data_IF_832760307355
#
_entry.id   IF_832760307355
#
_cell.length_a   1.000
_cell.length_b   1.000
_cell.length_c   1.000
_cell.angle_alpha   90.00
_cell.angle_beta   90.00
_cell.angle_gamma   90.00
#
_symmetry.space_group_name_H-M   'P 1'
#
loop_
_entity.id
_entity.type
_entity.pdbx_description
1 polymer ?
#
# COMPACT_ATOMS: atom_id res chain seq x y z
N UNK A 1 24.56 9.70 24.34
CA UNK A 1 22.97 9.21 24.91
C UNK A 1 22.18 10.50 25.32
N UNK A 2 20.86 10.59 24.27
CA UNK A 2 20.02 11.70 24.42
C UNK A 2 18.98 11.09 24.32
N UNK A 3 18.24 10.71 25.00
CA UNK A 3 16.89 9.67 24.82
C UNK A 3 16.19 10.97 25.24
N UNK A 4 15.57 11.70 24.07
CA UNK A 4 14.63 12.81 24.00
C UNK A 4 13.02 12.17 24.18
N UNK A 5 12.40 11.42 25.38
CA UNK A 5 11.25 10.92 25.83
C UNK A 5 10.31 11.88 25.54
N UNK A 6 9.67 11.75 24.26
CA UNK A 6 7.96 12.10 23.56
C UNK A 6 7.31 11.24 24.48
N UNK A 7 6.65 11.64 24.98
CA UNK A 7 5.26 10.94 26.04
C UNK A 7 4.09 10.68 25.02
N UNK A 8 4.55 9.35 24.17
CA UNK A 8 3.35 9.08 23.43
C UNK A 8 2.15 9.19 24.37
N UNK A 9 0.85 9.94 23.85
CA UNK A 9 -0.70 9.66 24.52
C UNK A 9 -0.96 8.43 25.25
N UNK A 10 -1.35 7.74 26.23
CA UNK A 10 -1.31 6.63 27.08
C UNK A 10 -2.00 5.33 26.56
N UNK A 11 -3.63 6.25 25.72
CA UNK A 11 -4.39 5.39 24.77
C UNK A 11 -4.31 4.71 23.41
N UNK A 12 -3.20 5.35 22.76
CA UNK A 12 -3.58 5.37 21.36
C UNK A 12 -2.03 3.62 20.91
N UNK A 13 -1.32 3.44 22.26
CA UNK A 13 -0.40 2.58 22.19
C UNK A 13 -0.82 1.14 21.84
N UNK A 14 -2.46 0.98 21.99
CA UNK A 14 -2.32 -0.06 22.45
C UNK A 14 -3.46 -0.71 21.15
N UNK A 15 -4.04 0.05 19.96
CA UNK A 15 -4.72 0.08 19.03
C UNK A 15 -4.18 -0.68 17.68
N UNK A 16 -4.45 -1.20 16.93
CA UNK A 16 -3.60 -1.64 15.48
C UNK A 16 -3.97 -0.03 14.40
N UNK A 17 -3.04 -0.18 13.72
CA UNK A 17 -2.72 1.31 12.35
C UNK A 17 -4.35 1.14 12.20
N UNK A 18 -5.39 0.35 11.81
CA UNK A 18 -5.98 0.31 10.79
C UNK A 18 -7.15 0.77 11.69
N UNK A 19 -7.38 0.35 13.03
CA UNK A 19 -7.93 1.14 14.18
C UNK A 19 -7.87 2.57 14.03
N UNK A 20 -6.80 2.67 14.41
CA UNK A 20 -6.47 4.43 14.69
C UNK A 20 -7.04 5.30 13.04
N UNK A 21 -6.76 5.25 11.86
CA UNK A 21 -7.64 5.54 11.13
C UNK A 21 -8.55 5.30 10.78
N UNK A 22 -9.59 4.49 11.05
CA UNK A 22 -11.19 4.59 11.34
C UNK A 22 -11.47 5.78 12.47
N UNK A 23 -10.87 5.43 13.76
CA UNK A 23 -11.16 6.36 14.70
C UNK A 23 -10.93 8.01 14.36
N UNK A 24 -9.94 8.09 13.47
CA UNK A 24 -9.07 9.53 12.88
C UNK A 24 -9.94 10.06 11.47
N UNK A 25 -10.56 8.97 11.04
CA UNK A 25 -11.73 9.42 10.01
C UNK A 25 -12.63 9.31 10.51
N UNK A 26 -13.43 8.89 11.29
CA UNK A 26 -14.28 9.42 11.94
C UNK A 26 -14.47 10.84 13.10
N UNK A 27 -13.42 11.54 13.47
CA UNK A 27 -13.22 12.40 13.85
C UNK A 27 -13.37 13.25 12.84
N UNK A 28 -12.36 13.41 11.97
CA UNK A 28 -12.75 14.31 10.70
C UNK A 28 -13.92 14.66 10.58
N UNK A 29 -14.54 13.71 10.13
CA UNK A 29 -15.84 14.03 9.49
C UNK A 29 -16.76 14.64 10.82
N UNK A 30 -16.92 14.63 11.88
CA UNK A 30 -17.01 15.22 13.10
C UNK A 30 -16.79 16.33 12.96
N UNK A 31 -15.59 16.62 13.25
CA UNK A 31 -14.82 17.74 12.88
C UNK A 31 -15.57 18.62 11.91
N UNK A 32 -15.36 18.57 10.97
CA UNK A 32 -15.92 19.08 9.20
C UNK A 32 -17.42 19.56 9.41
N UNK A 33 -18.25 18.41 10.02
CA UNK A 33 -19.88 18.81 10.42
C UNK A 33 -19.92 19.66 11.17
N UNK A 34 -19.21 19.70 12.53
CA UNK A 34 -19.03 20.57 13.48
C UNK A 34 -18.60 21.90 13.10
N UNK A 35 -17.90 21.59 12.58
CA UNK A 35 -17.31 23.35 12.10
C UNK A 35 -18.18 24.20 11.35
N UNK A 36 -18.65 23.19 10.36
CA UNK A 36 -19.75 23.64 9.39
C UNK A 36 -21.12 24.42 10.15
N UNK A 37 -21.56 23.56 11.02
CA UNK A 37 -22.55 24.12 11.49
C UNK A 37 -22.68 25.16 12.25
N UNK A 38 -21.81 25.48 13.01
CA UNK A 38 -21.01 26.34 14.05
C UNK A 38 -20.83 27.93 12.61
N UNK A 39 -20.43 27.80 11.80
CA UNK A 39 -19.60 28.79 10.90
C UNK A 39 -18.05 28.72 11.23
N UNK A 40 -17.47 27.99 12.01
CA UNK A 40 -16.11 28.12 12.28
C UNK A 40 -15.15 27.40 11.29
N UNK A 41 -14.68 28.54 11.00
CA UNK A 41 -13.40 28.25 9.38
C UNK A 41 -12.48 27.74 10.01
N UNK A 42 -11.74 28.45 10.87
CA UNK A 42 -10.16 28.29 11.31
C UNK A 42 -9.65 26.72 11.63
N UNK A 43 -10.34 25.75 12.34
CA UNK A 43 -9.74 24.60 12.80
C UNK A 43 -9.40 24.06 11.09
N UNK A 44 -10.46 24.05 10.67
CA UNK A 44 -10.53 23.44 9.23
C UNK A 44 -9.15 23.66 8.46
N UNK A 45 -9.42 25.22 8.48
CA UNK A 45 -8.20 26.03 7.53
C UNK A 45 -6.73 25.30 8.49
N UNK A 46 -6.04 24.81 9.56
CA UNK A 46 -5.13 24.17 10.43
C UNK A 46 -5.43 22.66 9.89
N UNK A 47 -6.05 22.31 9.45
CA UNK A 47 -6.44 20.57 9.15
C UNK A 47 -5.69 20.92 7.75
N UNK A 48 -6.36 21.91 6.74
CA UNK A 48 -6.03 22.14 5.39
C UNK A 48 -4.48 22.04 5.41
N UNK A 49 -4.08 22.96 6.20
CA UNK A 49 -2.62 23.28 6.59
C UNK A 49 -1.92 22.08 6.82
N UNK A 50 -1.92 21.72 7.55
CA UNK A 50 -1.56 20.08 8.45
C UNK A 50 -1.12 18.94 7.14
N UNK A 51 -2.49 18.88 6.03
CA UNK A 51 -2.68 18.27 5.16
C UNK A 51 -1.73 18.13 4.28
N UNK A 52 -1.80 19.89 3.78
CA UNK A 52 -0.88 19.88 2.85
C UNK A 52 0.66 20.12 2.98
N UNK A 53 1.43 20.63 4.18
CA UNK A 53 2.24 20.08 4.42
C UNK A 53 2.88 18.72 4.40
N UNK A 54 2.08 17.93 4.81
CA UNK A 54 2.28 16.12 4.82
C UNK A 54 2.11 15.65 3.86
N UNK A 55 1.60 16.20 2.78
CA UNK A 55 0.96 15.87 1.47
C UNK A 55 2.64 16.26 0.69
N UNK A 56 2.94 17.05 1.10
CA UNK A 56 4.07 17.33 -0.03
C UNK A 56 5.75 16.77 -0.05
N UNK A 57 5.20 16.63 1.85
CA UNK A 57 6.31 15.53 2.04
C UNK A 57 5.92 13.96 2.02
N UNK A 58 5.12 13.60 2.00
CA UNK A 58 4.57 12.02 1.61
C UNK A 58 5.44 11.98 -0.03
N UNK A 59 4.97 12.90 -0.82
CA UNK A 59 5.30 13.54 -2.01
C UNK A 59 7.13 13.15 -2.63
N UNK A 60 7.51 13.51 -1.41
CA UNK A 60 8.68 13.44 -1.48
C UNK A 60 9.68 12.21 -0.94
N UNK A 61 8.63 11.90 0.07
CA UNK A 61 9.35 10.49 0.63
C UNK A 61 9.03 9.15 -0.30
N UNK A 62 8.38 9.50 -1.34
CA UNK A 62 8.02 8.02 -2.42
C UNK A 62 9.28 7.51 -2.62
N UNK A 63 9.70 8.36 -3.68
CA UNK A 63 10.73 8.11 -4.45
C UNK A 63 11.92 7.93 -3.83
N UNK A 64 11.89 7.87 -2.62
CA UNK A 64 13.18 7.35 -1.58
C UNK A 64 12.68 5.75 -0.98
N UNK A 65 11.21 5.71 -0.75
CA UNK A 65 10.98 4.41 -0.48
C UNK A 65 10.97 3.71 -1.54
N UNK A 66 10.71 3.45 -2.66
CA UNK A 66 10.92 3.18 -3.89
C UNK A 66 12.77 2.58 -4.28
N UNK A 67 13.35 3.86 -4.37
CA UNK A 67 14.67 3.21 -4.58
C UNK A 67 15.30 2.15 -3.18
N UNK A 68 14.71 2.63 -2.18
CA UNK A 68 15.62 2.08 -0.65
C UNK A 68 14.71 0.73 -0.61
N UNK A 69 13.55 0.27 -0.81
CA UNK A 69 13.21 -1.07 -0.96
C UNK A 69 13.68 -1.49 -2.31
N UNK A 70 13.37 -1.35 -3.37
CA UNK A 70 13.55 -1.82 -4.68
C UNK A 70 15.19 -2.44 -4.86
N UNK A 71 16.14 -1.25 -4.98
CA UNK A 71 17.00 -1.62 -4.76
C UNK A 71 17.58 -2.77 -4.50
N UNK A 72 18.05 -3.24 -3.31
CA UNK A 72 18.39 -3.92 -2.52
C UNK A 72 17.51 -5.71 -2.87
N UNK A 73 16.10 -5.32 -3.08
CA UNK A 73 15.18 -6.51 -3.37
C UNK A 73 15.96 -6.99 -4.50
N UNK A 74 15.93 -6.21 -5.82
CA UNK A 74 16.42 -7.41 -6.50
C UNK A 74 17.90 -7.36 -6.89
N UNK A 75 18.92 -6.53 -6.33
CA UNK A 75 20.31 -6.95 -5.89
C UNK A 75 20.28 -7.91 -5.15
N UNK A 76 19.89 -8.77 -3.94
CA UNK A 76 19.69 -9.50 -3.60
C UNK A 76 19.41 -10.84 -4.42
N UNK A 77 17.95 -10.58 -5.23
CA UNK A 77 17.46 -11.81 -5.75
C UNK A 77 18.64 -12.23 -6.90
N UNK A 78 19.35 -11.42 -7.65
CA UNK A 78 19.96 -11.69 -8.39
C UNK A 78 21.48 -12.46 -8.19
N UNK A 79 21.77 -12.63 -6.75
CA UNK A 79 23.21 -13.74 -6.53
C UNK A 79 22.23 -14.91 -6.34
N UNK A 80 21.57 -15.43 -6.20
CA UNK A 80 20.77 -16.37 -5.84
C UNK A 80 20.39 -17.03 -7.13
N UNK A 81 21.05 -17.49 -7.72
CA UNK A 81 21.00 -18.07 -9.50
C UNK A 81 20.40 -19.38 -9.20
N UNK A 82 19.50 -19.71 -9.27
CA UNK A 82 19.12 -20.76 -9.16
C UNK A 82 18.07 -21.05 -10.76
N UNK A 83 17.47 -22.25 -11.72
CA UNK A 83 16.16 -22.05 -11.98
C UNK A 83 14.90 -21.90 -11.35
N UNK A 84 14.70 -22.40 -10.45
CA UNK A 84 13.83 -22.21 -9.62
C UNK A 84 13.62 -20.23 -9.24
N UNK A 85 14.90 -19.61 -8.71
CA UNK A 85 14.41 -18.33 -8.63
C UNK A 85 14.03 -17.79 -10.21
N UNK A 86 14.57 -17.71 -11.21
CA UNK A 86 14.30 -17.53 -12.10
C UNK A 86 12.86 -17.66 -12.89
N UNK A 87 12.33 -19.21 -12.71
CA UNK A 87 11.36 -19.33 -12.92
C UNK A 87 9.61 -18.67 -11.83
N UNK A 88 10.52 -18.65 -10.52
CA UNK A 88 9.14 -17.83 -9.56
C UNK A 88 9.07 -16.40 -9.52
N UNK A 89 10.37 -16.33 -10.21
CA UNK A 89 10.10 -14.28 -10.26
C UNK A 89 9.80 -14.31 -11.96
N UNK A 90 9.78 -15.01 -13.14
CA UNK A 90 8.94 -14.69 -13.86
C UNK A 90 7.67 -14.59 -13.72
N UNK A 91 7.01 -15.86 -13.07
CA UNK A 91 5.48 -16.37 -12.47
C UNK A 91 5.04 -14.80 -11.72
N UNK A 92 5.89 -14.87 -11.12
CA UNK A 92 5.30 -12.95 -10.35
C UNK A 92 5.26 -12.13 -11.03
N UNK A 93 6.22 -12.11 -11.56
CA UNK A 93 5.89 -10.39 -12.47
C UNK A 93 4.86 -10.96 -13.90
N UNK A 94 4.86 -12.09 -14.77
CA UNK A 94 4.47 -11.69 -15.01
C UNK A 94 2.64 -12.11 -14.57
N UNK A 95 2.25 -12.78 -13.76
CA UNK A 95 1.28 -12.73 -12.57
C UNK A 95 1.00 -11.20 -12.09
N UNK A 96 1.65 -10.32 -11.79
CA UNK A 96 1.71 -9.04 -11.10
C UNK A 96 1.21 -7.64 -12.66
N UNK A 97 1.75 -8.64 -14.18
CA UNK A 97 1.41 -7.44 -14.91
C UNK A 97 0.08 -7.62 -15.72
N UNK A 98 -0.34 -9.03 -15.22
CA UNK A 98 -1.92 -9.69 -15.80
C UNK A 98 -2.76 -9.21 -14.70
N UNK A 99 -2.54 -8.89 -13.69
CA UNK A 99 -3.33 -8.12 -12.80
C UNK A 99 -3.69 -7.01 -13.25
N UNK A 100 -2.63 -6.01 -13.49
CA UNK A 100 -2.05 -4.27 -13.51
C UNK A 100 -3.19 -4.53 -15.22
N UNK A 101 -3.04 -5.34 -15.78
CA UNK A 101 -3.80 -5.28 -17.02
C UNK A 101 -5.44 -5.44 -16.57
N UNK A 102 -5.73 -6.30 -15.63
CA UNK A 102 -7.01 -6.80 -15.62
C UNK A 102 -7.65 -5.38 -14.95
N UNK A 103 -7.24 -4.84 -14.04
CA UNK A 103 -7.64 -3.53 -13.05
C UNK A 103 -7.61 -2.48 -14.37
N UNK A 104 -6.64 -2.32 -14.94
CA UNK A 104 -6.80 -1.27 -16.12
C UNK A 104 -8.05 -1.25 -17.10
N UNK A 105 -8.36 -2.38 -17.86
CA UNK A 105 -9.47 -2.98 -18.64
C UNK A 105 -10.85 -2.78 -17.63
N UNK A 106 -10.73 -3.36 -16.16
CA UNK A 106 -11.97 -3.28 -15.24
C UNK A 106 -12.36 -1.68 -15.12
N UNK A 107 -11.11 -0.31 -14.47
CA UNK A 107 -10.74 0.48 -14.53
C UNK A 107 -11.71 1.41 -15.75
N UNK A 108 -10.94 1.09 -16.66
CA UNK A 108 -11.26 1.65 -17.94
C UNK A 108 -12.47 1.79 -18.60
N UNK A 109 -13.40 0.51 -18.38
CA UNK A 109 -14.80 0.23 -18.83
C UNK A 109 -15.80 0.32 -17.53
N UNK A 110 -15.70 -0.12 -16.29
CA UNK A 110 -16.95 -0.22 -15.48
C UNK A 110 -16.82 1.07 -14.81
N UNK A 111 -15.93 1.80 -14.32
CA UNK A 111 -15.64 2.63 -13.59
C UNK A 111 -16.47 4.03 -13.79
N UNK A 112 -16.63 4.11 -15.39
CA UNK A 112 -17.01 5.78 -15.84
C UNK A 112 -18.50 5.04 -16.15
N UNK A 113 -19.30 4.17 -16.35
CA UNK A 113 -20.42 3.61 -15.97
C UNK A 113 -20.70 3.51 -14.59
N UNK A 114 -20.49 3.34 -13.38
CA UNK A 114 -20.60 3.57 -12.00
C UNK A 114 -20.16 4.88 -11.48
N UNK A 115 -18.95 5.38 -12.00
CA UNK A 115 -18.94 6.63 -11.34
C UNK A 115 -19.31 7.90 -12.68
N UNK A 116 -20.88 8.09 -12.84
CA UNK A 116 -21.07 9.17 -13.25
C UNK A 116 -20.23 10.10 -13.30
N UNK A 117 -19.57 10.49 -14.75
CA UNK A 117 -18.61 12.15 -13.83
C UNK A 117 -19.51 12.70 -13.63
N UNK A 118 -19.34 13.44 -11.85
CA UNK A 118 -19.97 14.20 -11.23
C UNK A 118 -20.82 15.11 -12.03
N UNK A 119 -22.19 14.93 -12.16
CA UNK A 119 -22.73 16.28 -10.73
C UNK A 119 -21.82 16.30 -9.49
N UNK A 120 -20.49 16.67 -9.61
CA UNK A 120 -20.14 17.96 -8.88
C UNK A 120 -21.17 18.41 -8.67
N UNK A 121 -22.01 18.45 -7.83
CA UNK A 121 -22.66 20.08 -7.26
C UNK A 121 -21.61 21.31 -7.30
N UNK A 122 -21.09 21.75 -8.75
CA UNK A 122 -20.48 22.79 -8.97
C UNK A 122 -21.35 24.07 -8.02
N UNK A 123 -22.22 23.34 -7.21
CA UNK A 123 -23.13 24.69 -6.54
C UNK A 123 -22.40 24.10 -4.96
N UNK A 124 -21.90 25.17 -4.56
CA UNK A 124 -21.49 25.61 -3.09
C UNK A 124 -20.27 24.50 -2.72
N UNK A 125 -19.50 24.27 -3.18
CA UNK A 125 -18.40 23.41 -2.30
C UNK A 125 -17.37 24.78 -1.67
N UNK A 126 -17.70 24.63 -0.47
CA UNK A 126 -16.69 25.48 0.15
C UNK A 126 -15.24 25.62 0.36
N UNK A 127 -14.41 26.47 -0.85
CA UNK A 127 -13.06 26.42 -0.93
C UNK A 127 -12.44 26.64 0.53
N UNK A 128 -11.52 26.03 0.77
CA UNK A 128 -11.41 25.91 1.99
C UNK A 128 -9.45 25.77 2.16
N UNK A 129 -9.10 27.28 1.80
CA UNK A 129 -7.82 27.31 1.99
C UNK A 129 -6.51 27.15 2.75
N UNK A 130 -5.50 26.82 2.67
CA UNK A 130 -4.89 26.80 3.79
C UNK A 130 -4.05 28.17 4.45
N UNK A 131 -3.67 28.23 5.82
CA UNK A 131 -3.08 29.42 5.95
C UNK A 131 -2.03 29.49 5.36
N UNK A 132 -1.15 28.50 5.06
CA UNK A 132 0.12 28.74 4.46
C UNK A 132 0.80 27.47 3.81
N UNK A 133 1.31 27.15 2.67
CA UNK A 133 1.87 26.20 1.68
C UNK A 133 3.21 25.79 1.59
N UNK A 134 3.78 24.81 2.60
CA UNK A 134 5.19 24.55 2.40
C UNK A 134 5.50 23.49 1.06
N UNK A 135 6.21 23.84 -0.07
CA UNK A 135 6.16 22.98 -1.22
C UNK A 135 7.62 22.04 -1.03
N UNK A 136 7.33 21.12 -1.16
CA UNK A 136 8.51 19.96 -1.19
C UNK A 136 8.73 19.22 -2.08
N UNK A 137 9.65 19.72 -3.23
CA UNK A 137 9.26 19.19 -4.40
C UNK A 137 9.82 17.77 -4.18
N UNK A 138 9.11 16.49 -5.52
CA UNK A 138 10.01 15.38 -5.21
C UNK A 138 10.83 15.21 -5.69
N UNK A 139 12.28 14.72 -5.07
CA UNK A 139 13.21 14.80 -5.51
C UNK A 139 13.40 13.84 -7.00
N UNK A 140 12.60 13.51 -7.65
CA UNK A 140 12.30 12.80 -8.90
C UNK A 140 10.94 12.30 -8.96
N UNK A 141 9.95 12.06 -9.88
CA UNK A 141 9.09 11.65 -10.64
C UNK A 141 9.05 9.52 -10.00
N UNK A 142 8.02 9.34 -9.64
CA UNK A 142 7.98 7.65 -9.16
C UNK A 142 8.01 7.37 -10.41
N UNK A 143 8.04 7.19 -11.43
CA UNK A 143 8.39 6.37 -12.88
C UNK A 143 10.09 6.35 -13.23
N UNK A 144 10.05 7.67 -12.92
CA UNK A 144 12.15 7.78 -12.88
C UNK A 144 12.75 7.23 -11.54
N UNK A 145 12.27 6.83 -10.58
CA UNK A 145 12.92 6.48 -9.36
C UNK A 145 12.40 4.64 -9.42
N UNK A 146 11.61 4.26 -10.22
CA UNK A 146 11.59 3.10 -10.62
C UNK A 146 12.77 2.17 -11.58
N UNK A 147 12.50 2.70 -12.77
CA UNK A 147 13.69 2.67 -14.04
C UNK A 147 15.16 2.97 -12.87
N UNK A 148 15.27 3.87 -11.89
CA UNK A 148 16.85 4.08 -11.33
C UNK A 148 16.74 2.66 -10.67
N UNK A 149 15.98 2.49 -9.78
CA UNK A 149 16.02 1.60 -8.79
C UNK A 149 16.04 -0.05 -9.51
N UNK A 150 15.21 -0.12 -10.60
CA UNK A 150 15.59 -1.36 -11.77
C UNK A 150 17.04 -1.30 -12.42
N UNK A 151 17.38 -0.41 -12.74
CA UNK A 151 18.75 -0.21 -13.35
C UNK A 151 19.71 -0.75 -12.10
N UNK A 152 19.73 0.19 -11.02
CA UNK A 152 20.94 -0.17 -10.36
C UNK A 152 20.47 -1.23 -9.35
N UNK A 153 19.56 -2.03 -9.17
CA UNK A 153 18.95 -3.50 -8.70
C UNK A 153 19.75 -4.77 -9.21
N UNK A 154 19.18 -4.24 -10.80
CA UNK A 154 20.38 -5.25 -11.86
C UNK A 154 21.86 -5.14 -12.43
N UNK A 155 22.30 -3.83 -11.90
CA UNK A 155 23.68 -3.38 -12.44
C UNK A 155 24.31 -4.19 -10.59
N UNK A 156 23.59 -3.84 -9.83
CA UNK A 156 24.71 -4.73 -8.36
C UNK A 156 24.96 -5.85 -7.82
N UNK A 157 23.51 -6.30 -8.82
CA UNK A 157 23.37 -7.79 -8.77
C UNK A 157 24.32 -8.80 -9.44
N UNK A 158 25.16 -8.15 -10.66
CA UNK A 158 26.21 -8.53 -11.48
C UNK A 158 27.56 -8.26 -10.99
N UNK A 159 27.65 -7.20 -10.03
CA UNK A 159 28.95 -6.89 -9.03
C UNK A 159 29.08 -7.94 -8.25
N UNK A 160 30.15 -8.96 -8.31
CA UNK A 160 30.63 -9.74 -6.72
C UNK A 160 30.74 -8.63 -5.85
N UNK A 161 30.70 -8.86 -4.67
CA UNK A 161 30.88 -8.18 -3.45
C UNK A 161 30.99 -7.05 -3.41
N UNK A 162 29.72 -6.08 -4.17
CA UNK A 162 29.33 -5.03 -4.53
C UNK A 162 29.07 -4.14 -2.77
N UNK A 163 30.07 -3.59 -2.77
CA UNK A 163 29.94 -2.17 -1.59
C UNK A 163 28.60 -1.51 -2.11
N UNK A 164 28.38 -1.35 -3.28
CA UNK A 164 27.42 -0.16 -3.07
C UNK A 164 25.87 -1.05 -2.73
N UNK A 165 25.85 -2.31 -2.87
CA UNK A 165 24.33 -3.02 -1.71
C UNK A 165 24.27 -3.03 -0.61
N UNK A 166 25.73 -2.29 0.11
CA UNK A 166 25.90 -2.51 1.81
C UNK A 166 24.80 -0.60 1.77
N UNK A 167 25.49 -0.17 0.90
CA UNK A 167 25.21 1.46 0.59
C UNK A 167 23.47 1.62 0.51
N UNK A 168 22.91 0.69 -0.31
CA UNK A 168 21.40 0.50 -0.83
C UNK A 168 20.56 -0.26 0.84
N UNK A 169 21.26 -1.34 1.42
CA UNK A 169 20.78 -1.90 2.60
C UNK A 169 20.87 -1.03 4.17
N UNK A 170 21.70 0.47 3.86
CA UNK A 170 21.72 1.01 4.88
C UNK A 170 20.32 2.01 4.53
N UNK A 171 20.71 2.85 3.84
CA UNK A 171 19.81 3.55 2.90
C UNK A 171 18.05 2.81 2.93
N UNK A 172 17.93 1.52 2.74
CA UNK A 172 16.71 0.87 3.12
C UNK A 172 16.55 0.49 4.92
N UNK A 173 17.11 0.98 5.28
CA UNK A 173 17.59 0.84 7.18
C UNK A 173 16.77 3.04 7.63
N UNK A 174 17.38 3.30 6.71
CA UNK A 174 17.23 4.79 7.25
C UNK A 174 15.92 5.29 6.45
N UNK A 175 15.39 4.68 5.18
CA UNK A 175 14.21 5.24 4.89
C UNK A 175 13.00 3.99 5.43
N UNK A 176 13.25 3.13 6.04
CA UNK A 176 12.25 2.44 6.93
C UNK A 176 12.31 2.86 8.61
N UNK A 177 13.34 3.65 8.95
CA UNK A 177 12.96 4.33 10.02
C UNK A 177 12.48 5.79 9.87
N UNK A 178 12.47 6.08 8.74
CA UNK A 178 11.18 7.32 8.25
C UNK A 178 9.77 6.91 8.35
N UNK A 179 9.76 5.91 7.34
CA UNK A 179 8.62 5.27 7.75
C UNK A 179 7.47 4.73 8.63
N UNK A 180 8.41 4.23 9.82
CA UNK A 180 8.22 3.35 10.61
C UNK A 180 7.28 4.87 12.26
N UNK A 181 8.52 5.90 12.12
CA UNK A 181 8.61 6.56 13.02
C UNK A 181 7.85 7.95 12.56
N UNK A 182 7.58 7.85 11.51
CA UNK A 182 7.45 9.52 11.01
C UNK A 182 5.99 8.98 10.49
N UNK A 183 6.13 8.38 9.02
CA UNK A 183 4.32 8.48 8.17
C UNK A 183 3.88 7.38 9.29
N UNK A 184 3.90 6.63 9.02
CA UNK A 184 3.29 5.81 9.75
C UNK A 184 1.99 6.14 10.93
N UNK A 185 2.84 7.17 11.88
CA UNK A 185 2.22 7.62 13.06
C UNK A 185 1.34 8.75 12.73
N UNK A 186 1.56 9.42 11.32
CA UNK A 186 1.23 10.70 11.27
C UNK A 186 0.13 10.50 10.27
N UNK A 187 -0.17 9.24 9.52
CA UNK A 187 -1.40 9.20 8.56
C UNK A 187 -2.66 9.26 9.10
N UNK A 188 -2.58 8.77 10.26
CA UNK A 188 -3.89 8.71 11.21
C UNK A 188 -4.21 10.17 10.34
N UNK A 189 -3.25 10.82 11.56
CA UNK A 189 -3.73 12.29 12.18
C UNK A 189 -4.15 13.06 10.32
N UNK A 190 -3.29 12.36 9.33
CA UNK A 190 -3.53 13.37 7.93
C UNK A 190 -4.90 13.19 7.42
N UNK A 191 -5.18 11.78 7.47
CA UNK A 191 -6.70 11.15 7.02
C UNK A 191 -7.60 12.20 7.68
N UNK A 192 -7.68 12.46 9.13
CA UNK A 192 -8.54 13.07 9.75
C UNK A 192 -8.53 14.78 9.23
N UNK A 193 -7.54 15.18 8.87
CA UNK A 193 -7.66 16.36 8.20
C UNK A 193 -8.38 16.61 6.80
N UNK A 194 -8.20 15.31 5.83
CA UNK A 194 -8.54 15.32 4.74
C UNK A 194 -10.22 14.75 5.09
N UNK A 195 -10.62 14.29 5.61
CA UNK A 195 -11.94 14.06 5.93
C UNK A 195 -12.52 14.98 6.53
N UNK A 196 -11.98 15.89 7.22
CA UNK A 196 -12.33 17.15 8.12
C UNK A 196 -12.73 18.20 7.06
N UNK A 197 -11.71 18.47 5.95
CA UNK A 197 -12.18 19.62 5.03
C UNK A 197 -13.23 18.55 4.14
N UNK A 198 -13.33 17.33 3.74
CA UNK A 198 -14.39 17.02 2.69
C UNK A 198 -15.65 17.46 3.37
N UNK A 199 -15.78 16.93 4.64
CA UNK A 199 -16.75 17.51 5.37
C UNK A 199 -17.53 18.52 5.82
N UNK A 200 -16.44 19.69 5.79
CA UNK A 200 -17.15 21.16 5.89
C UNK A 200 -17.60 21.37 4.52
N UNK A 201 -16.76 21.44 3.46
CA UNK A 201 -16.89 21.34 1.82
C UNK A 201 -18.10 20.81 1.32
N UNK A 202 -19.14 19.56 1.93
CA UNK A 202 -19.62 19.18 1.73
C UNK A 202 -19.75 18.03 1.22
N UNK A 203 -18.33 17.81 0.72
CA UNK A 203 -18.26 16.69 -0.32
C UNK A 203 -18.43 15.31 0.40
N UNK A 204 -18.20 15.26 1.69
CA UNK A 204 -18.14 13.83 1.96
C UNK A 204 -19.15 12.56 1.65
N UNK A 205 -20.18 12.89 1.46
CA UNK A 205 -21.01 11.82 1.31
C UNK A 205 -20.90 11.34 -0.46
N UNK A 206 -20.77 12.23 -1.34
CA UNK A 206 -20.30 11.66 -2.89
C UNK A 206 -18.84 11.21 -2.79
N UNK A 207 -17.86 11.70 -1.90
CA UNK A 207 -16.39 10.80 -1.84
C UNK A 207 -16.84 9.29 -1.33
N UNK A 208 -17.82 9.41 -0.34
CA UNK A 208 -17.87 7.77 0.46
C UNK A 208 -18.68 7.13 -0.17
N UNK A 209 -19.67 7.48 -1.39
CA UNK A 209 -20.16 6.84 -2.10
C UNK A 209 -19.58 6.26 -3.23
N UNK A 210 -18.64 7.74 -3.64
CA UNK A 210 -17.72 6.83 -5.24
C UNK A 210 -16.58 5.93 -4.46
N UNK A 211 -16.16 6.02 -2.94
CA UNK A 211 -15.00 5.11 -2.60
C UNK A 211 -15.55 3.67 -2.27
N UNK A 212 -16.67 3.98 -2.27
CA UNK A 212 -17.36 2.20 -1.38
C UNK A 212 -17.40 1.44 -3.08
N UNK A 213 -17.93 2.57 -4.27
CA UNK A 213 -18.28 1.77 -5.61
C UNK A 213 -16.67 1.32 -5.67
N UNK A 214 -15.69 2.13 -5.78
CA UNK A 214 -14.17 1.76 -6.42
C UNK A 214 -13.99 0.60 -5.09
N UNK A 215 -13.99 0.63 -3.73
CA UNK A 215 -13.64 -0.23 -3.32
C UNK A 215 -14.27 -1.65 -3.70
N UNK A 216 -16.08 -1.79 -3.59
CA UNK A 216 -16.65 -3.09 -4.24
C UNK A 216 -16.02 -3.82 -5.70
N UNK A 217 -15.78 -3.37 -6.38
CA UNK A 217 -14.91 -3.22 -7.86
C UNK A 217 -13.66 -3.92 -7.47
N UNK A 218 -12.72 -3.23 -6.67
CA UNK A 218 -11.46 -3.65 -6.44
C UNK A 218 -11.56 -5.25 -5.23
N UNK A 219 -12.26 -5.22 -4.58
CA UNK A 219 -12.53 -6.38 -3.92
C UNK A 219 -13.01 -7.26 -4.55
N UNK A 220 -13.81 -7.10 -5.69
CA UNK A 220 -14.46 -8.34 -6.85
C UNK A 220 -13.46 -8.44 -7.70
N UNK A 221 -12.93 -7.73 -7.65
CA UNK A 221 -11.73 -8.25 -9.05
C UNK A 221 -10.40 -9.17 -8.67
N UNK A 222 -9.79 -8.26 -7.08
CA UNK A 222 -9.03 -9.35 -6.57
C UNK A 222 -9.66 -11.09 -6.13
N UNK A 223 -11.04 -10.88 -5.56
CA UNK A 223 -11.62 -12.13 -5.47
C UNK A 223 -11.46 -12.93 -6.87
N UNK A 224 -11.82 -12.66 -7.94
CA UNK A 224 -11.60 -12.89 -9.13
C UNK A 224 -10.05 -13.51 -9.28
N UNK A 225 -9.16 -12.37 -9.31
CA UNK A 225 -8.21 -12.90 -9.60
C UNK A 225 -7.25 -13.78 -8.82
N UNK A 226 -7.80 -13.94 -7.16
CA UNK A 226 -7.36 -15.12 -6.58
C UNK A 226 -8.02 -16.57 -7.36
N UNK A 227 -9.12 -16.34 -7.47
CA UNK A 227 -9.95 -17.79 -8.35
C UNK A 227 -9.23 -18.14 -9.64
N UNK A 228 -8.39 -17.21 -10.26
CA UNK A 228 -7.77 -17.77 -11.29
C UNK A 228 -6.62 -18.45 -11.36
N UNK A 229 -5.64 -17.53 -10.38
CA UNK A 229 -4.44 -18.30 -9.87
C UNK A 229 -4.93 -19.40 -9.06
N UNK A 230 -5.87 -19.96 -8.57
CA UNK A 230 -6.03 -20.85 -8.30
C UNK A 230 -6.78 -22.24 -8.72
N UNK A 231 -7.51 -21.47 -9.36
CA UNK A 231 -7.83 -22.68 -10.48
C UNK A 231 -6.72 -23.08 -11.83
N UNK A 232 -5.62 -22.11 -11.83
CA UNK A 232 -4.29 -22.47 -12.82
C UNK A 232 -3.89 -23.49 -11.99
N UNK A 233 -3.58 -23.30 -10.09
CA UNK A 233 -2.80 -24.42 -9.57
C UNK A 233 -3.74 -25.45 -9.61
N UNK A 234 -4.76 -25.39 -9.87
CA UNK A 234 -5.84 -26.93 -9.29
C UNK A 234 -5.93 -27.41 -10.46
N UNK A 235 -5.76 -27.00 -12.03
CA UNK A 235 -5.65 -27.70 -13.01
C UNK A 235 -4.67 -28.56 -12.73
N UNK A 236 -3.32 -27.70 -12.34
CA UNK A 236 -1.78 -28.70 -12.40
C UNK A 236 -1.85 -29.55 -11.06
N UNK A 237 -2.70 -29.45 -10.22
CA UNK A 237 -2.56 -30.28 -9.13
C UNK A 237 -3.49 -31.43 -9.07
N UNK A 238 -4.22 -31.20 -9.99
CA UNK A 238 -5.54 -31.71 -9.89
C UNK A 238 -6.66 -32.06 -8.79
N UNK A 239 -6.56 -31.20 -7.97
CA UNK A 239 -7.46 -30.45 -6.85
C UNK A 239 -8.56 -29.65 -7.14
N UNK A 240 -9.20 -29.48 -6.21
CA UNK A 240 -10.72 -28.80 -6.08
C UNK A 240 -9.89 -27.07 -5.59
N UNK A 241 -9.88 -25.98 -6.59
CA UNK A 241 -9.51 -25.21 -6.39
C UNK A 241 -10.00 -24.25 -4.91
N UNK A 242 -11.31 -24.34 -4.83
CA UNK A 242 -12.08 -24.20 -3.56
C UNK A 242 -11.39 -24.75 -2.31
N UNK A 243 -11.06 -26.16 -2.20
CA UNK A 243 -10.68 -26.81 -0.96
C UNK A 243 -9.17 -25.91 -0.47
N UNK A 244 -7.74 -25.19 -2.08
CA UNK A 244 -6.64 -24.64 -1.89
C UNK A 244 -6.81 -23.57 -1.32
N UNK A 245 -8.00 -22.34 -1.41
CA UNK A 245 -7.97 -21.44 -0.98
C UNK A 245 -8.40 -20.82 0.22
N UNK A 246 -9.39 -22.64 0.19
CA UNK A 246 -10.15 -22.68 1.86
C UNK A 246 -8.63 -22.73 2.55
N UNK A 247 -8.00 -23.54 2.01
CA UNK A 247 -6.31 -24.39 3.56
C UNK A 247 -5.64 -22.71 3.34
N UNK A 248 -5.96 -22.00 2.76
CA UNK A 248 -4.82 -20.52 2.27
C UNK A 248 -5.69 -19.42 3.67
N UNK A 249 -7.16 -19.72 4.03
CA UNK A 249 -7.59 -18.37 4.61
C UNK A 249 -7.56 -18.09 5.89
N UNK A 250 -6.78 -19.20 6.61
CA UNK A 250 -5.64 -18.73 7.89
C UNK A 250 -4.86 -17.29 8.05
N UNK A 251 -3.74 -17.63 6.33
CA UNK A 251 -3.23 -16.81 6.07
C UNK A 251 -3.88 -15.33 5.61
N UNK A 252 -5.01 -15.22 4.58
CA UNK A 252 -5.53 -14.39 4.18
C UNK A 252 -5.96 -13.18 5.22
N UNK A 253 -6.69 -14.06 6.46
CA UNK A 253 -7.14 -13.05 7.56
C UNK A 253 -6.21 -12.75 8.54
N UNK A 254 -4.59 -13.27 8.49
CA UNK A 254 -3.67 -12.83 9.06
C UNK A 254 -2.78 -11.58 8.39
N UNK A 255 -2.94 -11.68 6.91
CA UNK A 255 -1.99 -10.51 6.35
C UNK A 255 -3.49 -9.27 6.12
N UNK A 256 -4.59 -9.65 6.45
CA UNK A 256 -5.36 -8.03 6.82
C UNK A 256 -4.89 -7.88 7.83
N UNK A 257 -4.86 -8.85 9.00
CA UNK A 257 -4.61 -8.18 10.33
C UNK A 257 -3.37 -7.35 10.54
N UNK A 258 -2.36 -8.62 9.83
CA UNK A 258 -1.11 -7.56 10.17
C UNK A 258 -0.44 -6.21 8.96
N UNK A 259 -1.35 -6.30 7.97
CA UNK A 259 -0.93 -5.58 6.93
C UNK A 259 0.59 -5.42 6.38
N UNK A 260 1.09 -6.77 6.55
CA UNK A 260 2.56 -7.14 6.22
C UNK A 260 2.49 -8.80 5.68
N UNK A 261 2.68 -8.67 4.54
CA UNK A 261 3.19 -9.93 3.44
C UNK A 261 4.22 -10.39 4.37
N UNK A 262 5.27 -10.03 5.20
CA UNK A 262 6.51 -10.53 5.54
C UNK A 262 6.09 -11.32 7.24
N UNK A 263 4.93 -10.27 7.94
CA UNK A 263 4.52 -10.83 9.42
C UNK A 263 4.10 -11.94 8.96
N UNK A 264 3.16 -12.09 7.54
CA UNK A 264 2.32 -13.53 7.52
C UNK A 264 3.06 -14.71 7.04
N UNK A 265 4.27 -14.81 6.83
CA UNK A 265 5.04 -15.90 6.25
C UNK A 265 4.72 -16.92 6.92
N UNK A 266 5.32 -17.16 7.98
CA UNK A 266 5.16 -18.28 9.06
C UNK A 266 3.80 -19.25 9.08
N UNK A 267 2.40 -18.01 8.67
CA UNK A 267 0.92 -18.69 8.63
C UNK A 267 1.07 -19.15 7.32
N UNK A 268 1.70 -17.88 6.30
CA UNK A 268 1.44 -19.06 4.77
C UNK A 268 2.08 -20.34 4.81
N UNK A 269 3.55 -20.21 4.88
CA UNK A 269 4.16 -21.68 5.11
C UNK A 269 3.68 -23.18 5.59
N UNK A 270 2.85 -22.89 7.00
CA UNK A 270 1.61 -23.53 7.48
C UNK A 270 0.60 -23.96 5.93
N UNK A 271 0.07 -22.85 5.76
CA UNK A 271 -1.11 -23.09 4.95
C UNK A 271 -0.55 -23.64 3.67
N UNK A 272 0.13 -23.64 2.57
CA UNK A 272 0.94 -24.03 1.65
C UNK A 272 1.02 -25.38 1.82
N UNK A 273 1.63 -26.19 3.39
CA UNK A 273 1.75 -27.36 3.46
C UNK A 273 0.34 -27.97 3.26
N UNK A 274 -0.72 -27.44 4.04
CA UNK A 274 -1.73 -28.36 4.11
C UNK A 274 -2.03 -28.25 2.33
N UNK A 275 -1.76 -27.31 1.51
CA UNK A 275 -2.08 -27.64 0.11
C UNK A 275 -0.97 -28.67 -0.52
N UNK A 276 -0.22 -29.79 0.43
CA UNK A 276 0.57 -30.37 0.18
C UNK A 276 1.63 -29.96 -1.19
N UNK A 277 1.97 -28.52 -0.70
CA UNK A 277 3.27 -28.29 -1.43
C UNK A 277 4.68 -28.57 -0.61
N UNK A 278 5.68 -28.94 -1.32
CA UNK A 278 7.05 -29.48 -0.90
C UNK A 278 7.49 -28.59 0.34
N UNK A 279 7.90 -29.07 1.51
CA UNK A 279 8.94 -27.97 2.12
C UNK A 279 9.58 -26.98 1.58
N UNK A 280 10.53 -27.73 0.84
CA UNK A 280 11.35 -26.94 0.25
C UNK A 280 11.47 -25.97 -0.78
N UNK A 281 9.90 -26.08 -1.34
CA UNK A 281 9.83 -25.33 -2.55
C UNK A 281 9.27 -24.16 -1.68
N UNK A 282 8.20 -24.40 -0.78
CA UNK A 282 7.65 -23.39 0.53
C UNK A 282 8.39 -22.46 1.16
N UNK A 283 9.23 -23.21 1.69
CA UNK A 283 10.39 -21.89 2.61
C UNK A 283 11.12 -20.89 1.26
N UNK A 284 11.18 -21.34 0.43
CA UNK A 284 11.99 -21.08 -0.56
C UNK A 284 11.11 -19.50 -1.67
N UNK A 285 9.56 -20.50 -2.19
CA UNK A 285 8.43 -19.83 -2.98
C UNK A 285 7.91 -18.40 -2.03
N UNK A 286 7.71 -18.66 -0.56
CA UNK A 286 6.86 -17.81 0.05
C UNK A 286 7.59 -17.05 0.18
N UNK A 287 8.69 -16.76 1.30
CA UNK A 287 9.19 -15.68 1.55
C UNK A 287 9.85 -14.56 0.39
N UNK A 288 10.07 -15.26 -0.63
CA UNK A 288 10.24 -14.72 -2.31
C UNK A 288 8.96 -14.36 -2.51
N UNK A 289 7.75 -14.68 -2.46
CA UNK A 289 6.93 -14.04 -3.14
C UNK A 289 6.07 -12.86 -1.99
N UNK A 290 6.64 -12.77 -0.93
CA UNK A 290 5.91 -12.11 0.06
C UNK A 290 7.15 -10.39 -0.18
N UNK A 291 7.66 -10.36 -1.20
CA UNK A 291 8.55 -9.40 -1.12
C UNK A 291 8.24 -9.10 -3.11
N UNK A 292 8.16 -9.88 -3.87
CA UNK A 292 8.32 -9.69 -5.46
C UNK A 292 7.05 -10.26 -6.05
N UNK A 293 5.66 -10.23 -5.42
CA UNK A 293 5.10 -10.80 -6.14
C UNK A 293 3.67 -9.45 -5.66
N UNK A 294 3.38 -8.18 -6.32
CA UNK A 294 2.87 -7.23 -6.00
C UNK A 294 1.23 -6.87 -6.66
N UNK A 295 0.79 -8.81 -6.99
CA UNK A 295 -0.53 -8.62 -8.30
C UNK A 295 -1.41 -7.58 -7.29
N UNK A 296 -2.38 -7.90 -5.98
CA UNK A 296 -2.80 -7.30 -5.27
C UNK A 296 -2.58 -6.03 -4.99
N UNK A 297 -1.37 -5.69 -4.89
CA UNK A 297 -1.19 -4.36 -4.62
C UNK A 297 -1.56 -3.31 -6.63
N UNK A 298 -1.04 -4.10 -6.86
CA UNK A 298 -1.26 -3.89 -8.30
C UNK A 298 -2.86 -3.34 -9.02
N UNK A 299 -3.65 -4.30 -8.36
CA UNK A 299 -5.30 -4.13 -8.61
C UNK A 299 -5.65 -2.92 -8.04
N UNK A 300 -5.25 -2.24 -6.56
CA UNK A 300 -5.55 -1.33 -5.70
C UNK A 300 -5.40 0.17 -6.36
N UNK A 301 -3.77 -0.06 -7.41
CA UNK A 301 -3.01 1.62 -7.57
C UNK A 301 -3.64 1.80 -8.75
#
# INVERSE_FOLDING_TARGET
MYTIGVQKGVFMKKMSLISRIFVCLFLGIILGLGCKSIGLLWPVRLAVTFSSIFGSFLSFVIPLIIIGFIVPGIATLGKKSGKGLLITTIIAYVSTIVAGLLAYLAGATILPNLIKQGTLAEETAIEVAAYFTIDIPAIMGVMSALVLAFILGIGISKVKDSSLLKVFEEFNSIVLMIVTNVLIPLVPIYICCIFAKLSFSGEIFTTLKSFAIVYAVLFSLQAIYILIQYSIASVIKKENPFKLIKNMLPAYFTAMGTQSSAATIPVTLQCVKSNNVGEEIAEFVVPLGATIHLAGDTITL
#
